data_IF_255566910851
#
_entry.id   IF_255566910851
#
_cell.length_a   1.000
_cell.length_b   1.000
_cell.length_c   1.000
_cell.angle_alpha   90.00
_cell.angle_beta   90.00
_cell.angle_gamma   90.00
#
_symmetry.space_group_name_H-M   'P 1'
#
loop_
_entity.id
_entity.type
_entity.pdbx_description
1 polymer ?
#
# COMPACT_ATOMS: atom_id res chain seq x y z
N UNK A 1 -6.54 26.38 -20.26
CA UNK A 1 -6.96 25.32 -19.82
C UNK A 1 -6.27 24.06 -19.64
N UNK A 2 -5.87 23.87 -18.48
CA UNK A 2 -5.66 22.37 -17.79
C UNK A 2 -5.08 22.38 -16.17
N UNK A 3 -5.79 22.85 -15.46
CA UNK A 3 -6.24 21.78 -14.04
C UNK A 3 -5.11 21.94 -13.52
N UNK A 4 -5.22 22.74 -12.27
CA UNK A 4 -5.48 21.98 -10.92
C UNK A 4 -3.53 22.13 -9.65
N UNK A 5 -3.87 22.49 -8.69
CA UNK A 5 -2.87 22.43 -8.21
C UNK A 5 -2.55 21.08 -7.24
N UNK A 6 -1.56 20.59 -6.81
CA UNK A 6 -1.45 19.41 -6.30
C UNK A 6 -0.51 19.72 -5.33
N UNK A 7 -1.20 20.27 -3.54
CA UNK A 7 -0.10 20.44 -2.39
C UNK A 7 0.20 18.76 -1.68
N UNK A 8 0.98 18.54 -1.63
CA UNK A 8 1.91 17.37 -1.05
C UNK A 8 1.91 16.15 -1.22
N UNK A 9 1.96 15.69 -2.78
CA UNK A 9 1.91 14.07 -2.86
C UNK A 9 2.42 13.11 -2.56
N UNK A 10 2.43 12.99 -0.95
CA UNK A 10 2.49 11.13 -1.16
C UNK A 10 1.78 10.56 -1.74
N UNK A 11 2.33 9.27 -2.30
CA UNK A 11 1.91 9.03 -3.27
C UNK A 11 0.62 7.81 -2.27
N UNK A 12 -0.33 8.37 -2.79
CA UNK A 12 -1.80 7.87 -2.03
C UNK A 12 -1.69 6.11 -1.47
N UNK A 13 -1.89 5.32 -0.62
CA UNK A 13 -2.16 4.07 -0.38
C UNK A 13 -2.34 3.14 -1.82
N UNK A 14 -3.64 3.88 -2.15
CA UNK A 14 -4.48 3.97 -3.50
C UNK A 14 -3.44 3.44 -5.00
N UNK A 15 -2.78 4.94 -5.22
CA UNK A 15 -1.50 5.07 -6.18
C UNK A 15 -0.58 3.80 -5.95
N UNK A 16 0.07 3.65 -4.60
CA UNK A 16 0.97 2.63 -4.12
C UNK A 16 0.06 1.01 -4.58
N UNK A 17 -1.08 0.53 -4.44
CA UNK A 17 -1.33 -0.25 -4.65
C UNK A 17 -2.44 -0.02 -6.17
N UNK A 18 -2.57 0.55 -6.78
CA UNK A 18 -2.83 0.65 -8.78
C UNK A 18 -1.55 0.29 -8.93
N UNK A 19 -0.21 0.33 -8.95
CA UNK A 19 0.70 -0.43 -9.90
C UNK A 19 1.01 -1.53 -9.52
N UNK A 20 0.32 -2.53 -8.16
CA UNK A 20 0.55 -3.40 -7.63
C UNK A 20 -0.49 -4.56 -8.26
N UNK A 21 0.61 -5.85 -9.42
CA UNK A 21 -0.66 -6.99 -9.92
C UNK A 21 -1.02 -7.40 -8.36
N UNK A 22 -1.86 -7.11 -8.34
CA UNK A 22 -2.66 -8.52 -7.06
C UNK A 22 -3.14 -10.27 -7.78
N UNK A 23 -2.83 -11.04 -7.07
CA UNK A 23 -2.36 -11.12 -5.49
C UNK A 23 -1.00 -11.09 -5.31
N UNK A 24 -0.41 -10.51 -3.82
CA UNK A 24 0.92 -9.95 -4.14
C UNK A 24 0.95 -10.82 -2.60
N UNK A 25 2.38 -11.20 -2.43
CA UNK A 25 2.92 -11.98 -0.87
C UNK A 25 2.87 -10.43 -0.11
N UNK A 26 3.05 -10.82 1.51
CA UNK A 26 3.45 -9.69 2.28
C UNK A 26 4.81 -8.86 1.90
N UNK A 27 6.28 -9.88 1.75
CA UNK A 27 6.88 -9.58 1.57
C UNK A 27 7.30 -8.61 -0.14
N UNK A 28 6.52 -9.03 -1.36
CA UNK A 28 6.67 -8.64 -2.33
C UNK A 28 6.09 -7.59 -1.58
N UNK A 29 4.87 -7.20 -1.17
CA UNK A 29 3.77 -6.08 -0.76
C UNK A 29 4.70 -5.14 -0.46
N UNK A 30 5.29 -5.34 1.07
CA UNK A 30 6.59 -4.80 1.43
C UNK A 30 7.29 -4.19 0.90
N UNK A 31 7.79 -4.91 0.10
CA UNK A 31 9.23 -4.76 -0.73
C UNK A 31 8.46 -3.37 -2.10
N UNK A 32 7.03 -3.90 -3.15
CA UNK A 32 6.71 -2.81 -3.59
C UNK A 32 6.42 -1.30 -3.08
N UNK A 33 6.05 -1.49 -2.14
CA UNK A 33 5.06 -0.33 -0.68
C UNK A 33 6.53 0.16 -0.97
N UNK A 34 7.52 0.00 -0.03
CA UNK A 34 9.14 0.59 -0.28
C UNK A 34 9.41 0.97 -1.20
N UNK A 35 9.33 0.53 -1.96
CA UNK A 35 10.15 1.23 -3.47
C UNK A 35 9.58 2.31 -4.16
N UNK A 36 7.85 2.28 -3.94
CA UNK A 36 6.98 3.16 -3.61
C UNK A 36 6.84 4.50 -3.71
N UNK A 37 7.64 4.25 -2.11
CA UNK A 37 7.78 5.39 -0.86
C UNK A 37 6.51 5.17 0.02
N UNK A 38 6.33 4.18 0.38
CA UNK A 38 5.14 3.87 1.33
C UNK A 38 5.65 3.61 3.06
N UNK A 39 5.14 4.83 3.82
CA UNK A 39 5.34 4.77 5.24
C UNK A 39 6.24 3.40 6.09
N UNK A 40 6.47 3.75 6.53
CA UNK A 40 7.65 2.49 8.00
C UNK A 40 6.05 1.66 8.19
N UNK A 41 4.82 2.65 8.71
CA UNK A 41 3.46 1.98 9.52
C UNK A 41 3.08 1.39 8.35
N UNK A 42 2.93 1.82 7.20
CA UNK A 42 2.28 0.05 6.49
C UNK A 42 3.05 -0.94 6.48
N UNK A 43 4.36 -0.68 6.44
CA UNK A 43 5.14 -1.56 6.23
C UNK A 43 4.85 -2.96 7.72
N UNK A 44 4.83 -1.75 8.36
CA UNK A 44 5.11 -2.66 10.03
C UNK A 44 3.38 -3.17 9.69
N UNK A 45 2.42 -2.47 9.84
CA UNK A 45 1.15 -3.47 10.13
C UNK A 45 0.68 -4.45 8.78
N UNK A 46 1.27 -4.47 7.83
CA UNK A 46 1.75 -5.45 6.70
C UNK A 46 2.39 -6.93 7.29
N UNK A 47 3.22 -6.52 8.14
CA UNK A 47 4.52 -7.20 8.63
C UNK A 47 3.40 -7.73 9.84
N UNK A 48 2.84 -7.61 10.93
CA UNK A 48 2.19 -7.63 11.87
C UNK A 48 0.49 -8.53 11.44
N UNK A 49 0.55 -8.32 10.19
CA UNK A 49 -1.07 -8.67 9.04
C UNK A 49 -1.13 -10.04 9.64
N UNK A 50 -2.22 -10.55 9.85
CA UNK A 50 -2.40 -12.01 9.67
C UNK A 50 -2.10 -12.38 8.56
N UNK A 51 -3.13 -12.30 7.37
CA UNK A 51 -2.49 -12.38 5.76
C UNK A 51 -1.19 -12.45 5.43
N UNK A 52 -0.87 -13.56 4.75
CA UNK A 52 0.29 -13.83 4.16
C UNK A 52 0.22 -13.34 2.95
N UNK A 53 -1.07 -13.01 2.10
CA UNK A 53 -0.99 -12.39 0.85
C UNK A 53 -1.94 -11.67 0.74
N UNK A 54 -1.89 -10.36 0.06
CA UNK A 54 -3.23 -9.12 -0.39
C UNK A 54 -3.08 -9.80 -1.39
N UNK A 55 -4.98 -10.04 -1.90
CA UNK A 55 -5.80 -9.77 -3.34
C UNK A 55 -5.94 -8.41 -3.43
N UNK A 56 -6.27 -7.66 -2.77
CA UNK A 56 -6.31 -6.19 -3.24
C UNK A 56 -6.04 -5.32 -2.18
N UNK A 57 -6.31 -3.85 -2.62
CA UNK A 57 -5.81 -2.85 -2.16
C UNK A 57 -6.43 -2.70 -0.23
N UNK A 58 -7.64 -2.57 -0.65
CA UNK A 58 -8.79 -3.09 0.30
C UNK A 58 -8.06 -3.79 1.45
N UNK A 59 -7.62 -5.24 1.16
CA UNK A 59 -7.61 -5.90 2.10
C UNK A 59 -6.36 -5.51 2.71
N UNK A 60 -5.36 -4.68 2.25
CA UNK A 60 -4.27 -4.29 2.84
C UNK A 60 -4.73 -3.14 3.82
N UNK A 61 -5.55 -2.22 3.03
CA UNK A 61 -6.00 -1.15 4.38
C UNK A 61 -7.18 -2.06 5.46
N UNK A 62 -8.05 -3.02 5.28
CA UNK A 62 -8.34 -3.84 6.48
C UNK A 62 -7.51 -4.62 7.31
N UNK A 63 -6.54 -5.38 6.62
CA UNK A 63 -5.25 -5.94 7.29
C UNK A 63 -4.25 -4.89 8.54
N UNK A 64 -4.13 -3.82 8.04
CA UNK A 64 -3.30 -2.61 8.63
C UNK A 64 -4.34 -1.58 9.80
N UNK A 65 -5.68 -1.83 9.40
CA UNK A 65 -6.99 -1.12 10.95
C UNK A 65 -6.98 -2.05 11.38
N UNK A 66 -7.13 -3.47 11.14
CA UNK A 66 -7.77 -4.93 12.18
C UNK A 66 -6.82 -4.85 13.15
N UNK A 67 -5.63 -4.34 13.76
CA UNK A 67 -4.85 -3.90 14.94
C UNK A 67 -5.13 -4.71 15.84
#
# INVERSE_FOLDING_TARGET
MVTMPQAGSSPSIQELLAGVGFPVTKEQLIDNFQQNGATQLLLDAIRNASPTRFASADEVMTAIRNR
#
